data_IF_584293940743
#
_entry.id   IF_584293940743
#
_cell.length_a   1.000
_cell.length_b   1.000
_cell.length_c   1.000
_cell.angle_alpha   90.00
_cell.angle_beta   90.00
_cell.angle_gamma   90.00
#
_symmetry.space_group_name_H-M   'P 1'
#
loop_
_entity.id
_entity.type
_entity.pdbx_description
1 polymer ?
#
# COMPACT_ATOMS: atom_id res chain seq x y z
N UNK A 1 -33.53 38.40 -19.40
CA UNK A 1 -33.44 36.76 -19.59
C UNK A 1 -32.23 36.66 -19.15
N UNK A 2 -31.44 36.70 -19.83
CA UNK A 2 -29.42 36.13 -18.92
C UNK A 2 -29.21 36.66 -17.94
N UNK A 3 -29.85 37.71 -17.90
CA UNK A 3 -29.28 38.36 -16.61
C UNK A 3 -29.92 37.83 -15.40
N UNK A 4 -30.50 37.54 -15.30
CA UNK A 4 -31.68 36.58 -14.21
C UNK A 4 -30.94 35.20 -14.42
N UNK A 5 -30.48 34.39 -15.40
CA UNK A 5 -29.79 33.54 -15.14
C UNK A 5 -28.15 33.67 -14.49
N UNK A 6 -27.45 34.46 -15.14
CA UNK A 6 -26.17 35.41 -14.26
C UNK A 6 -26.42 35.13 -12.92
N UNK A 7 -27.29 35.78 -12.40
CA UNK A 7 -28.07 36.12 -10.86
C UNK A 7 -28.09 34.90 -10.34
N UNK A 8 -28.65 33.81 -10.54
CA UNK A 8 -29.10 32.20 -10.42
C UNK A 8 -27.70 32.08 -9.92
N UNK A 9 -26.85 31.36 -11.22
CA UNK A 9 -25.46 30.99 -11.03
C UNK A 9 -24.78 31.68 -10.49
N UNK A 10 -24.52 33.01 -9.95
CA UNK A 10 -23.77 33.39 -8.77
C UNK A 10 -24.09 33.19 -7.44
N UNK A 11 -25.75 32.84 -7.63
CA UNK A 11 -26.42 32.65 -6.03
C UNK A 11 -25.90 31.42 -5.71
N UNK A 12 -26.04 30.25 -7.11
CA UNK A 12 -25.53 28.84 -6.49
C UNK A 12 -24.28 28.44 -6.44
N UNK A 13 -23.21 29.18 -7.11
CA UNK A 13 -21.40 29.85 -6.99
C UNK A 13 -21.28 29.88 -5.14
N UNK A 14 -22.03 30.93 -4.89
CA UNK A 14 -21.98 31.02 -3.59
C UNK A 14 -22.46 30.08 -2.43
N UNK A 15 -23.84 29.50 -2.56
CA UNK A 15 -24.12 28.42 -1.72
C UNK A 15 -22.97 27.21 -2.08
N UNK A 16 -22.88 26.73 -2.94
CA UNK A 16 -21.92 25.97 -3.12
C UNK A 16 -19.90 26.24 -2.46
N UNK A 17 -19.85 27.62 -2.26
CA UNK A 17 -18.37 27.38 -1.39
C UNK A 17 -18.99 27.56 -0.27
N UNK A 18 -19.54 28.27 0.41
CA UNK A 18 -20.13 27.82 1.46
C UNK A 18 -20.40 26.45 2.02
N UNK A 19 -20.64 25.86 1.10
CA UNK A 19 -21.81 23.87 1.79
C UNK A 19 -19.83 23.57 1.85
N UNK A 20 -19.01 23.70 0.95
CA UNK A 20 -17.69 23.90 0.62
C UNK A 20 -16.73 23.66 1.83
N UNK A 21 -16.62 25.13 2.22
CA UNK A 21 -16.17 25.71 3.34
C UNK A 21 -16.90 25.29 4.71
N UNK A 22 -18.04 25.10 4.86
CA UNK A 22 -18.39 24.22 6.38
C UNK A 22 -18.35 22.71 6.21
N UNK A 23 -17.79 21.91 5.39
CA UNK A 23 -17.72 20.70 4.84
C UNK A 23 -16.01 20.43 5.66
N UNK A 24 -15.26 21.51 4.99
CA UNK A 24 -13.95 21.69 5.41
C UNK A 24 -13.71 21.91 6.81
N UNK A 25 -14.96 23.09 7.74
CA UNK A 25 -14.79 23.54 8.62
C UNK A 25 -15.02 22.18 9.21
N UNK A 26 -15.72 21.86 9.47
CA UNK A 26 -16.62 20.29 9.64
C UNK A 26 -15.35 19.10 9.98
N UNK A 27 -14.37 19.08 8.75
CA UNK A 27 -13.28 18.07 9.00
C UNK A 27 -12.11 19.00 9.23
N UNK A 28 -11.88 19.85 9.26
CA UNK A 28 -10.81 20.59 10.39
C UNK A 28 -11.16 20.23 11.96
N UNK A 29 -12.68 20.31 12.39
CA UNK A 29 -12.21 19.97 13.93
C UNK A 29 -12.83 19.20 14.08
N UNK A 30 -12.96 18.00 13.33
CA UNK A 30 -12.32 16.17 13.36
C UNK A 30 -10.84 16.46 13.27
N UNK A 31 -10.30 16.56 12.72
CA UNK A 31 -8.67 16.95 12.38
C UNK A 31 -8.60 17.37 13.99
N UNK A 32 -8.45 18.39 14.47
CA UNK A 32 -8.64 18.97 15.59
C UNK A 32 -8.94 18.24 16.97
N UNK A 33 -9.79 17.62 16.65
CA UNK A 33 -9.85 16.50 17.52
C UNK A 33 -8.75 14.85 17.76
N UNK A 34 -8.31 14.85 16.31
CA UNK A 34 -7.41 13.83 16.27
C UNK A 34 -6.35 14.17 16.62
N UNK A 35 -5.76 15.27 16.52
CA UNK A 35 -4.72 16.42 16.80
C UNK A 35 -4.52 16.49 18.11
N UNK A 36 -6.04 16.37 19.09
CA UNK A 36 -5.62 16.93 20.24
C UNK A 36 -5.40 15.55 21.23
N UNK A 37 -6.05 13.96 20.48
CA UNK A 37 -6.05 12.68 21.26
C UNK A 37 -4.32 12.45 20.83
N UNK A 38 -3.85 12.90 19.68
CA UNK A 38 -2.39 12.80 19.66
C UNK A 38 -1.49 13.37 20.62
N UNK A 39 -1.86 14.45 20.96
CA UNK A 39 -0.79 15.37 22.29
C UNK A 39 -1.11 14.53 23.47
N UNK A 40 -1.97 13.94 23.31
CA UNK A 40 -1.72 13.01 24.61
C UNK A 40 -0.77 11.30 24.72
N UNK A 41 -0.76 11.44 23.06
CA UNK A 41 0.41 10.08 22.69
C UNK A 41 1.64 10.65 22.68
N UNK A 42 2.34 11.81 22.81
CA UNK A 42 3.44 11.94 22.20
C UNK A 42 4.12 12.70 23.34
N UNK A 43 5.46 11.36 23.78
CA UNK A 43 6.50 11.19 24.90
C UNK A 43 7.10 10.24 24.42
N UNK A 44 8.16 9.73 23.84
CA UNK A 44 8.65 8.37 23.78
C UNK A 44 7.66 7.58 23.26
N UNK A 45 7.99 6.17 22.80
CA UNK A 45 7.27 5.31 22.56
C UNK A 45 7.26 3.96 23.80
N UNK A 46 6.38 4.64 24.67
CA UNK A 46 6.53 3.95 25.95
C UNK A 46 4.92 4.32 26.06
N UNK A 47 4.22 3.25 25.12
CA UNK A 47 2.48 3.24 25.66
C UNK A 47 1.97 1.53 24.82
N UNK A 48 1.05 1.33 25.11
CA UNK A 48 0.94 -0.01 24.23
C UNK A 48 -0.08 0.06 23.07
N UNK A 49 0.55 -0.40 22.22
CA UNK A 49 0.62 -0.33 20.82
C UNK A 49 -0.69 -1.70 20.61
N UNK A 50 -1.30 -1.94 20.24
CA UNK A 50 -1.83 -3.07 19.71
C UNK A 50 -0.79 -4.35 18.73
N UNK A 51 -0.81 -5.29 19.72
CA UNK A 51 -0.14 -6.51 18.73
C UNK A 51 -1.18 -6.97 17.85
N UNK A 52 -0.47 -6.92 16.81
CA UNK A 52 -1.39 -7.06 15.38
C UNK A 52 -0.47 -8.17 14.29
N UNK A 53 -1.41 -9.00 14.54
CA UNK A 53 -0.61 -10.15 13.17
C UNK A 53 -1.49 -9.97 11.80
N UNK A 54 -0.74 -10.39 10.80
CA UNK A 54 -1.03 -11.15 9.80
C UNK A 54 -1.04 -11.47 8.99
N UNK A 55 -1.35 -12.55 8.01
CA UNK A 55 -1.31 -14.00 7.42
C UNK A 55 -1.45 -14.05 6.62
N UNK A 56 -0.16 -14.19 5.17
CA UNK A 56 -0.40 -14.48 3.77
C UNK A 56 -0.18 -15.93 3.01
N UNK A 57 -1.38 -16.43 2.59
CA UNK A 57 -1.69 -17.89 2.12
C UNK A 57 -0.73 -17.87 1.21
N UNK A 58 0.13 -18.94 1.04
CA UNK A 58 1.02 -19.05 0.33
C UNK A 58 1.99 -20.76 -0.69
N UNK A 59 1.77 -20.90 -1.59
CA UNK A 59 2.76 -22.09 -1.85
C UNK A 59 4.27 -22.07 -1.99
N UNK A 60 4.39 -20.60 -2.07
CA UNK A 60 6.12 -20.46 -1.75
C UNK A 60 6.37 -19.77 -0.76
N UNK A 61 7.54 -19.85 -0.10
CA UNK A 61 8.40 -19.53 0.88
C UNK A 61 8.63 -17.60 0.55
N UNK A 62 8.74 -17.67 -0.28
CA UNK A 62 9.04 -16.54 -0.58
C UNK A 62 8.84 -15.48 -0.41
N UNK A 63 7.34 -14.98 0.33
CA UNK A 63 6.53 -13.72 0.73
C UNK A 63 7.21 -13.49 2.10
N UNK A 64 7.39 -14.92 3.16
CA UNK A 64 7.59 -14.41 4.38
C UNK A 64 8.90 -13.74 4.67
N UNK A 65 9.53 -13.16 3.78
CA UNK A 65 10.82 -11.87 4.13
C UNK A 65 10.53 -10.44 3.62
N UNK A 66 9.22 -10.54 2.79
CA UNK A 66 8.60 -8.54 2.55
C UNK A 66 8.22 -8.18 3.42
N UNK A 67 7.32 -9.26 4.75
CA UNK A 67 6.47 -8.77 5.42
C UNK A 67 7.28 -8.00 6.75
N UNK A 68 7.94 -8.17 7.06
CA UNK A 68 9.45 -8.12 8.13
C UNK A 68 9.57 -6.30 8.46
N UNK A 69 9.42 -5.16 7.80
CA UNK A 69 9.36 -4.35 7.80
C UNK A 69 8.09 -3.45 8.63
N UNK A 70 7.25 -4.25 9.48
CA UNK A 70 6.42 -3.37 10.86
C UNK A 70 7.19 -3.30 12.11
N UNK A 71 7.78 -2.67 12.67
CA UNK A 71 7.84 -3.34 14.08
C UNK A 71 6.70 -3.51 15.11
N UNK A 72 6.59 -4.29 15.93
CA UNK A 72 5.45 -4.67 16.50
C UNK A 72 4.18 -5.45 16.09
N UNK A 73 4.48 -6.32 15.23
CA UNK A 73 3.71 -7.16 14.29
C UNK A 73 3.88 -8.56 14.94
N UNK A 74 2.66 -9.23 14.99
CA UNK A 74 3.19 -11.43 14.95
C UNK A 74 3.39 -11.15 13.19
N UNK A 75 4.32 -12.15 12.66
CA UNK A 75 3.86 -12.68 11.68
C UNK A 75 3.51 -14.42 12.01
N UNK A 76 2.24 -14.64 11.42
CA UNK A 76 1.98 -16.21 11.75
C UNK A 76 1.37 -16.44 10.09
N UNK A 77 2.25 -17.55 9.95
CA UNK A 77 2.03 -18.32 8.40
C UNK A 77 1.88 -19.53 8.72
N UNK A 78 0.41 -20.27 8.25
CA UNK A 78 0.63 -21.65 8.05
C UNK A 78 1.08 -22.19 6.61
N UNK A 79 2.24 -22.98 7.09
CA UNK A 79 2.39 -23.81 5.59
C UNK A 79 1.41 -24.97 5.58
N UNK A 80 0.68 -25.23 4.80
CA UNK A 80 -0.20 -26.54 4.76
C UNK A 80 0.79 -27.52 3.65
N UNK A 81 1.04 -28.42 4.35
CA UNK A 81 1.89 -29.50 3.76
C UNK A 81 1.21 -30.24 3.04
N UNK A 82 1.53 -30.30 1.55
CA UNK A 82 1.25 -31.22 0.30
C UNK A 82 -0.42 -31.06 -0.48
N UNK A 83 -0.83 -30.40 -1.26
CA UNK A 83 -1.44 -29.71 -2.25
C UNK A 83 -1.16 -28.62 -2.81
N UNK A 84 -0.42 -29.64 -3.85
CA UNK A 84 0.29 -28.35 -5.31
C UNK A 84 -0.37 -28.34 -5.74
N UNK A 85 -1.87 -27.91 -5.87
CA UNK A 85 -2.88 -27.69 -6.70
C UNK A 85 -3.94 -26.65 -6.36
N UNK A 86 -3.74 -25.31 -7.17
CA UNK A 86 -4.38 -24.43 -6.76
C UNK A 86 -5.89 -24.06 -5.84
N UNK A 87 -5.69 -24.47 -4.18
CA UNK A 87 -6.82 -24.13 -3.98
C UNK A 87 -6.27 -23.08 -2.42
N UNK A 88 -5.14 -22.80 -2.12
CA UNK A 88 -4.65 -21.88 -0.53
C UNK A 88 -5.33 -21.02 -0.09
N UNK A 89 -6.62 -20.52 -0.61
CA UNK A 89 -7.46 -19.24 -0.05
C UNK A 89 -8.44 -19.66 0.34
N UNK A 90 -8.24 -20.82 2.00
CA UNK A 90 -9.58 -20.83 2.45
C UNK A 90 -9.92 -20.27 3.42
N UNK A 91 -11.63 -19.81 3.89
CA UNK A 91 -11.75 -20.05 4.96
C UNK A 91 -10.94 -20.45 5.98
N UNK A 92 -10.89 -21.61 6.10
CA UNK A 92 -10.46 -22.85 7.04
C UNK A 92 -8.69 -21.69 7.50
N UNK A 93 -7.92 -22.05 6.42
CA UNK A 93 -6.42 -21.62 6.95
C UNK A 93 -6.69 -20.01 7.36
N UNK A 94 -7.23 -19.27 6.67
CA UNK A 94 -7.18 -18.43 7.61
C UNK A 94 -7.64 -18.06 9.31
N UNK A 95 -8.65 -19.13 9.51
CA UNK A 95 -9.23 -19.06 11.49
C UNK A 95 -8.28 -20.09 11.77
N UNK A 96 -6.94 -21.02 11.43
CA UNK A 96 -6.31 -21.67 12.20
C UNK A 96 -4.80 -20.53 12.30
N UNK A 97 -4.86 -19.20 11.40
CA UNK A 97 -4.32 -18.33 11.78
C UNK A 97 -4.90 -17.10 12.53
N UNK A 98 -5.62 -16.73 12.28
CA UNK A 98 -6.45 -16.18 13.45
C UNK A 98 -6.69 -16.64 14.71
N UNK A 99 -6.52 -17.99 15.02
CA UNK A 99 -6.93 -19.10 16.56
C UNK A 99 -5.11 -18.49 17.05
N UNK A 100 -3.99 -18.83 16.09
CA UNK A 100 -2.75 -18.64 16.64
C UNK A 100 -1.87 -17.15 16.88
N UNK A 101 -2.62 -15.65 16.30
CA UNK A 101 -2.45 -14.66 16.37
C UNK A 101 -3.34 -14.40 17.49
N UNK A 102 -4.68 -14.68 17.84
CA UNK A 102 -5.32 -14.26 19.09
C UNK A 102 -4.82 -15.33 20.05
N UNK A 103 -5.12 -16.05 20.11
CA UNK A 103 -3.79 -16.90 21.63
C UNK A 103 -2.47 -16.05 21.30
N UNK A 104 -1.51 -15.86 20.73
CA UNK A 104 -0.43 -15.30 21.06
C UNK A 104 -0.72 -14.07 21.70
N UNK A 105 -2.06 -13.13 22.10
CA UNK A 105 -2.40 -11.94 22.33
C UNK A 105 -2.35 -10.85 21.53
N UNK A 106 -2.85 -11.03 19.70
CA UNK A 106 -2.66 -9.82 19.15
C UNK A 106 -3.84 -9.19 19.12
N UNK A 107 -4.17 -7.79 18.95
CA UNK A 107 -5.70 -7.29 19.17
C UNK A 107 -6.43 -7.10 17.64
N UNK A 108 -5.53 -7.32 16.43
CA UNK A 108 -6.47 -7.75 15.01
C UNK A 108 -5.78 -8.24 14.83
N UNK A 109 -6.27 -8.86 13.26
CA UNK A 109 -5.57 -9.57 12.52
C UNK A 109 -5.94 -9.20 10.88
N UNK A 110 -4.92 -9.23 10.25
CA UNK A 110 -5.07 -8.80 8.87
C UNK A 110 -4.90 -10.20 7.72
N UNK A 111 -5.58 -10.49 6.99
CA UNK A 111 -5.87 -11.22 6.00
C UNK A 111 -5.56 -10.43 4.50
N UNK A 112 -4.53 -11.62 4.35
CA UNK A 112 -3.71 -10.70 2.96
C UNK A 112 -3.89 -12.32 1.82
N UNK A 113 -4.55 -11.95 0.73
CA UNK A 113 -4.14 -12.49 0.04
C UNK A 113 -2.75 -12.77 -0.84
N UNK A 114 -2.30 -14.04 -0.84
CA UNK A 114 -0.95 -13.69 -1.99
C UNK A 114 -0.65 -13.77 -3.32
N UNK A 115 -1.49 -13.71 -4.11
CA UNK A 115 -1.62 -13.03 -5.18
C UNK A 115 -1.60 -11.86 -5.74
N UNK A 116 -1.48 -10.77 -4.94
CA UNK A 116 -1.17 -9.35 -4.39
C UNK A 116 -0.85 -8.84 -3.77
N UNK A 117 -0.57 -7.74 -3.63
CA UNK A 117 0.79 -6.97 -2.94
C UNK A 117 -0.37 -5.96 -2.09
N UNK A 118 -0.43 -5.75 -0.81
CA UNK A 118 -0.92 -4.57 -0.29
C UNK A 118 -0.02 -2.81 -0.32
N UNK A 119 -0.30 -1.92 -1.19
CA UNK A 119 0.41 -0.40 -0.97
C UNK A 119 0.96 -0.59 0.18
N UNK A 120 2.35 0.03 0.30
CA UNK A 120 3.37 0.39 1.66
C UNK A 120 2.56 0.63 2.54
N UNK A 121 1.81 1.67 2.54
CA UNK A 121 1.19 2.49 3.55
C UNK A 121 -0.73 1.64 3.80
N UNK A 122 -0.79 0.80 3.69
CA UNK A 122 -2.03 0.04 3.45
C UNK A 122 -2.53 -0.80 4.54
N UNK A 123 -1.40 -1.32 5.10
CA UNK A 123 -1.59 -1.81 6.90
C UNK A 123 -1.80 -0.94 7.81
N UNK A 124 -0.29 0.27 7.91
CA UNK A 124 -0.97 1.43 8.89
C UNK A 124 -2.11 2.03 8.47
N UNK A 125 -3.00 1.93 7.36
CA UNK A 125 -4.28 2.78 7.11
C UNK A 125 -5.11 1.58 7.72
N UNK A 126 -5.27 0.37 7.71
CA UNK A 126 -6.42 -0.63 8.10
C UNK A 126 -5.93 -0.27 9.23
N UNK A 127 -5.17 -0.44 10.08
CA UNK A 127 -4.93 -0.45 11.46
C UNK A 127 -5.76 1.04 12.38
N UNK A 128 -5.22 2.23 11.63
CA UNK A 128 -5.96 3.44 11.84
C UNK A 128 -7.20 3.95 12.12
N UNK A 129 -7.76 3.41 10.55
CA UNK A 129 -8.86 2.95 10.88
C UNK A 129 -9.99 1.70 11.74
N UNK A 130 -9.03 0.73 12.20
CA UNK A 130 -9.72 0.30 13.71
C UNK A 130 -9.11 1.09 14.73
N UNK A 131 -8.30 1.64 14.98
CA UNK A 131 -8.24 2.86 16.39
C UNK A 131 -9.67 3.80 16.26
N UNK A 132 -9.96 4.20 15.20
CA UNK A 132 -10.75 5.02 15.04
C UNK A 132 -12.34 4.33 15.01
N UNK A 133 -12.17 3.13 14.62
CA UNK A 133 -13.76 2.59 14.44
C UNK A 133 -13.82 1.91 16.33
N UNK A 134 -12.45 2.79 16.90
CA UNK A 134 -12.77 1.63 18.77
C UNK A 134 -12.46 0.22 18.55
N UNK A 135 -11.93 -0.46 17.56
CA UNK A 135 -11.67 -2.21 17.56
C UNK A 135 -13.09 -2.40 16.73
N UNK A 136 -14.04 -2.07 16.46
CA UNK A 136 -15.38 -2.65 16.73
C UNK A 136 -15.75 -2.72 14.84
N UNK A 137 -14.77 -2.53 13.69
CA UNK A 137 -15.10 -2.58 12.63
C UNK A 137 -14.55 -4.16 12.18
N UNK A 138 -15.24 -4.95 10.83
CA UNK A 138 -14.27 -5.42 10.24
C UNK A 138 -13.93 -4.42 8.87
N UNK A 139 -12.99 -4.70 8.35
CA UNK A 139 -12.02 -3.00 7.54
C UNK A 139 -11.76 -4.45 6.53
N UNK A 140 -12.12 -3.37 4.92
CA UNK A 140 -11.01 -4.23 4.00
C UNK A 140 -10.35 -2.94 3.45
N UNK A 141 -9.10 -3.23 2.33
CA UNK A 141 -8.95 -2.41 1.64
C UNK A 141 -9.41 -2.42 0.21
N UNK A 142 -9.30 -1.31 -0.66
CA UNK A 142 -9.57 -0.93 -1.61
C UNK A 142 -9.12 -1.72 -2.80
N UNK A 143 -9.18 -2.91 -3.09
CA UNK A 143 -8.89 -3.50 -4.54
C UNK A 143 -8.71 -2.48 -6.05
N UNK A 144 -7.63 -2.95 -6.50
CA UNK A 144 -6.74 -2.28 -8.18
C UNK A 144 -5.91 -3.49 -9.00
N UNK A 145 -6.41 -3.07 -10.13
CA UNK A 145 -6.79 -2.28 -11.13
C UNK A 145 -8.44 -2.52 -11.22
N UNK A 146 -8.83 -3.75 -10.83
CA UNK A 146 -9.95 -4.51 -11.18
C UNK A 146 -10.50 -4.38 -9.63
N UNK A 147 -12.07 -3.41 -9.40
CA UNK A 147 -12.57 -3.49 -8.20
C UNK A 147 -13.77 -4.75 -8.27
N UNK A 148 -14.11 -5.57 -7.61
CA UNK A 148 -15.59 -6.55 -7.65
C UNK A 148 -16.25 -5.05 -7.29
N UNK A 149 -18.02 -5.64 -8.02
CA UNK A 149 -18.84 -4.40 -8.00
C UNK A 149 -19.38 -4.27 -6.17
N UNK A 150 -18.93 -3.36 -5.85
CA UNK A 150 -19.02 -3.25 -4.73
C UNK A 150 -18.67 -1.52 -4.37
N UNK A 151 -20.01 -1.13 -3.58
CA UNK A 151 -19.84 0.16 -3.14
C UNK A 151 -19.34 0.76 -1.76
N UNK A 152 -19.02 1.69 -1.36
CA UNK A 152 -19.02 2.43 0.23
C UNK A 152 -19.40 3.61 0.35
N UNK A 153 -20.04 3.96 1.64
CA UNK A 153 -20.57 5.39 1.72
C UNK A 153 -19.39 6.52 1.64
N UNK A 154 -18.94 7.30 1.32
CA UNK A 154 -18.03 8.46 1.12
C UNK A 154 -17.36 8.76 2.12
N UNK A 155 -18.48 9.30 3.35
CA UNK A 155 -18.07 9.82 4.25
C UNK A 155 -18.36 8.99 5.74
N UNK A 156 -18.91 7.44 5.84
CA UNK A 156 -18.73 6.96 7.00
C UNK A 156 -18.13 5.79 6.40
N UNK A 157 -17.43 5.29 5.02
CA UNK A 157 -16.52 4.58 4.62
C UNK A 157 -17.54 2.92 5.03
N UNK A 158 -18.68 2.88 5.27
CA UNK A 158 -19.81 2.00 5.75
C UNK A 158 -19.95 0.98 4.12
N UNK A 159 -19.61 -0.27 4.21
CA UNK A 159 -20.02 -1.04 2.94
C UNK A 159 -20.97 -2.50 3.28
N UNK A 160 -21.35 -3.14 2.43
CA UNK A 160 -22.41 -4.25 2.63
C UNK A 160 -21.67 -5.32 3.01
N UNK A 161 -20.41 -5.40 2.30
CA UNK A 161 -19.60 -6.70 2.88
C UNK A 161 -18.35 -6.22 2.84
N UNK A 162 -16.92 -7.10 3.45
CA UNK A 162 -15.75 -6.79 3.47
C UNK A 162 -15.08 -7.40 2.98
N UNK A 163 -14.12 -7.93 1.98
CA UNK A 163 -13.17 -8.45 1.11
C UNK A 163 -12.14 -9.09 1.52
N UNK A 164 -12.40 -10.57 1.13
CA UNK A 164 -10.96 -11.12 2.30
C UNK A 164 -9.47 -10.87 1.83
N UNK A 165 -9.27 -10.14 0.22
CA UNK A 165 -8.28 -10.19 -0.35
C UNK A 165 -7.53 -9.17 0.73
N UNK A 166 -7.74 -8.50 1.38
CA UNK A 166 -6.95 -7.21 2.05
C UNK A 166 -7.86 -7.05 3.24
N UNK A 167 -8.13 -7.98 4.43
CA UNK A 167 -9.22 -7.27 5.34
C UNK A 167 -8.20 -7.71 7.27
N UNK A 168 -9.03 -6.42 7.78
CA UNK A 168 -9.04 -6.55 9.26
C UNK A 168 -9.87 -7.10 9.63
N UNK A 169 -9.63 -7.69 11.04
CA UNK A 169 -10.34 -8.62 11.80
C UNK A 169 -10.18 -8.35 12.60
N UNK A 170 -11.20 -7.68 14.19
CA UNK A 170 -11.28 -7.32 15.30
C UNK A 170 -11.02 -8.28 15.95
N UNK A 171 -9.97 -8.50 17.13
CA UNK A 171 -10.08 -10.23 17.91
C UNK A 171 -11.47 -9.97 18.48
N UNK A 172 -12.28 -8.67 18.93
CA UNK A 172 -13.68 -8.83 20.06
C UNK A 172 -14.73 -10.06 18.42
N UNK A 173 -14.38 -9.31 17.58
CA UNK A 173 -15.36 -10.42 16.50
C UNK A 173 -15.04 -11.33 16.41
N UNK A 174 -13.78 -11.83 16.44
CA UNK A 174 -13.24 -13.29 16.57
C UNK A 174 -13.47 -14.14 17.92
N UNK A 175 -13.59 -13.55 18.44
CA UNK A 175 -13.58 -14.19 19.70
C UNK A 175 -15.75 -14.55 19.41
N UNK A 176 -16.35 -13.73 19.04
CA UNK A 176 -18.02 -14.39 19.06
C UNK A 176 -18.25 -15.07 17.55
N UNK A 177 -17.21 -14.71 16.69
CA UNK A 177 -17.29 -15.84 15.09
C UNK A 177 -16.77 -16.62 15.06
N UNK A 178 -15.17 -16.98 16.15
CA UNK A 178 -14.63 -17.84 15.26
C UNK A 178 -13.86 -18.10 14.09
N UNK A 179 -14.03 -16.56 13.61
CA UNK A 179 -14.04 -16.29 12.25
C UNK A 179 -14.69 -16.72 10.82
N UNK A 180 -14.22 -16.84 9.59
CA UNK A 180 -14.71 -17.73 8.73
C UNK A 180 -15.82 -18.88 9.23
N UNK A 181 -17.17 -18.62 8.04
CA UNK A 181 -18.42 -20.07 8.24
C UNK A 181 -17.28 -20.77 7.28
N UNK A 182 -17.47 -22.01 7.89
CA UNK A 182 -16.45 -23.24 6.75
C UNK A 182 -17.41 -24.03 5.75
N UNK A 183 -19.00 -24.13 6.58
CA UNK A 183 -20.06 -24.93 6.14
C UNK A 183 -20.60 -24.52 4.86
N UNK A 184 -19.71 -22.80 4.39
CA UNK A 184 -20.10 -22.06 3.07
C UNK A 184 -19.22 -22.63 2.41
N UNK A 185 -19.91 -21.88 1.06
CA UNK A 185 -18.96 -22.10 0.09
C UNK A 185 -17.91 -20.55 0.06
N UNK A 186 -16.36 -21.20 0.03
CA UNK A 186 -15.52 -20.16 -0.28
C UNK A 186 -15.97 -18.68 -0.62
N UNK A 187 -16.41 -18.80 -1.92
CA UNK A 187 -16.51 -17.54 -2.46
C UNK A 187 -17.57 -16.48 -1.44
N UNK A 188 -18.39 -17.47 -0.70
CA UNK A 188 -19.64 -16.13 0.36
C UNK A 188 -19.00 -16.05 1.61
N UNK A 189 -17.46 -16.58 1.96
CA UNK A 189 -17.13 -16.88 3.28
C UNK A 189 -17.22 -15.57 4.01
N UNK A 190 -16.20 -14.52 2.91
CA UNK A 190 -16.38 -12.96 3.43
C UNK A 190 -17.80 -12.46 3.54
N UNK A 191 -18.71 -12.41 2.15
CA UNK A 191 -20.37 -12.19 2.70
C UNK A 191 -20.61 -12.22 4.01
N UNK A 192 -20.20 -13.91 4.78
CA UNK A 192 -21.03 -14.21 5.60
C UNK A 192 -20.24 -14.04 6.74
N UNK A 193 -19.20 -13.73 6.56
CA UNK A 193 -18.30 -13.18 8.34
C UNK A 193 -18.98 -11.70 7.73
N UNK A 194 -18.94 -10.98 7.48
CA UNK A 194 -19.45 -9.44 6.90
C UNK A 194 -21.52 -9.50 7.90
N UNK A 195 -21.69 -10.43 7.42
CA UNK A 195 -23.26 -10.46 7.93
C UNK A 195 -23.23 -10.51 9.70
N UNK A 196 -22.56 -11.65 9.87
CA UNK A 196 -22.51 -12.38 11.39
C UNK A 196 -21.82 -11.04 12.05
N UNK A 197 -20.77 -10.14 11.80
CA UNK A 197 -20.10 -9.03 12.15
C UNK A 197 -21.36 -7.80 12.31
N UNK A 198 -22.22 -8.03 11.29
CA UNK A 198 -23.41 -6.76 11.66
C UNK A 198 -24.32 -7.24 12.57
N UNK A 199 -24.84 -8.26 12.62
CA UNK A 199 -25.57 -9.29 13.51
C UNK A 199 -24.89 -8.91 15.02
N UNK A 200 -23.59 -8.81 15.03
CA UNK A 200 -23.32 -8.41 16.28
C UNK A 200 -22.88 -7.01 16.60
N UNK A 201 -23.50 -6.15 15.94
CA UNK A 201 -23.42 -4.40 16.08
C UNK A 201 -21.82 -3.95 15.66
N UNK A 202 -21.44 -4.75 14.64
CA UNK A 202 -19.69 -4.27 14.68
C UNK A 202 -20.19 -3.60 13.29
N UNK A 203 -19.35 -2.84 12.95
CA UNK A 203 -19.32 -1.88 11.06
C UNK A 203 -18.78 -2.70 10.63
N UNK A 204 -19.15 -2.64 9.11
CA UNK A 204 -18.32 -3.15 8.16
C UNK A 204 -18.20 -2.26 7.08
N UNK A 205 -16.29 -1.61 6.91
CA UNK A 205 -16.19 -0.63 6.23
C UNK A 205 -15.07 -0.81 5.26
N UNK A 206 -14.81 0.12 4.43
CA UNK A 206 -13.81 -0.01 3.47
C UNK A 206 -13.04 1.25 3.62
N UNK A 207 -11.19 1.09 4.14
CA UNK A 207 -10.89 1.81 4.09
C UNK A 207 -10.03 2.83 2.50
N UNK A 208 -10.65 3.70 2.57
CA UNK A 208 -10.01 4.70 1.17
C UNK A 208 -8.32 4.42 1.08
N UNK A 209 -8.11 4.71 2.05
CA UNK A 209 -6.39 4.93 2.29
C UNK A 209 -5.87 3.72 2.30
N UNK A 210 -6.22 2.66 2.25
CA UNK A 210 -4.96 1.04 2.12
C UNK A 210 -6.01 0.37 0.89
N UNK A 211 -4.78 0.56 -0.03
CA UNK A 211 -4.79 -0.04 -1.58
C UNK A 211 -3.99 -1.38 -1.37
N UNK A 212 -4.62 -2.62 -2.06
CA UNK A 212 -4.44 -3.66 -2.09
C UNK A 212 -4.24 -3.92 -4.34
N UNK A 213 -2.83 -4.23 -4.78
CA UNK A 213 -2.98 -4.36 -5.74
C UNK A 213 -3.80 -6.17 -6.01
N UNK A 214 -4.35 -6.26 -6.54
CA UNK A 214 -4.30 -8.03 -7.17
C UNK A 214 -4.15 -7.39 -8.78
N UNK A 215 -3.29 -8.42 -9.03
CA UNK A 215 -3.12 -8.74 -10.62
C UNK A 215 -4.30 -9.43 -11.32
N UNK A 216 -4.77 -9.00 -12.27
CA UNK A 216 -5.81 -9.45 -13.30
C UNK A 216 -4.85 -10.89 -13.53
N UNK A 217 -5.84 -11.86 -13.66
CA UNK A 217 -5.55 -13.41 -13.86
C UNK A 217 -5.02 -13.22 -15.61
N UNK A 218 -3.63 -12.90 -15.25
CA UNK A 218 -3.03 -13.18 -17.25
C UNK A 218 -2.97 -14.55 -17.23
N UNK A 219 -3.56 -14.15 -18.80
CA UNK A 219 -3.51 -15.78 -19.57
C UNK A 219 -2.47 -16.37 -18.84
N UNK A 220 -2.00 -17.60 -19.01
CA UNK A 220 -0.60 -18.35 -18.86
C UNK A 220 -0.33 -18.25 -20.05
N UNK A 221 0.28 -17.14 -20.15
CA UNK A 221 1.24 -16.56 -21.66
C UNK A 221 3.09 -16.98 -21.43
N UNK A 222 3.23 -18.12 -21.97
CA UNK A 222 4.86 -18.84 -21.21
C UNK A 222 5.40 -17.45 -22.31
N UNK A 223 5.65 -16.24 -21.63
CA UNK A 223 6.49 -15.45 -22.33
C UNK A 223 7.67 -15.51 -21.38
N UNK A 224 8.80 -16.42 -21.94
CA UNK A 224 10.05 -15.96 -20.79
C UNK A 224 10.12 -14.58 -20.45
N UNK A 225 10.09 -14.14 -19.63
CA UNK A 225 10.21 -12.98 -18.69
C UNK A 225 11.82 -13.09 -19.12
N UNK A 226 12.06 -11.64 -19.93
CA UNK A 226 13.69 -11.46 -19.99
C UNK A 226 14.07 -11.10 -18.76
N UNK A 227 15.41 -12.34 -18.63
CA UNK A 227 16.42 -11.72 -17.53
C UNK A 227 17.38 -10.91 -17.58
N UNK A 228 17.35 -9.84 -18.51
CA UNK A 228 17.72 -8.90 -19.14
C UNK A 228 17.62 -7.66 -17.61
N UNK A 229 18.87 -6.64 -17.20
CA UNK A 229 18.65 -5.85 -16.59
C UNK A 229 17.83 -4.92 -16.85
N UNK A 230 16.80 -3.89 -15.82
CA UNK A 230 16.26 -3.13 -15.64
C UNK A 230 17.04 -1.81 -14.99
N UNK A 231 17.28 -0.69 -15.39
CA UNK A 231 17.58 -0.03 -14.57
C UNK A 231 16.89 1.25 -14.34
N UNK A 232 16.74 1.40 -13.13
CA UNK A 232 15.73 2.74 -12.59
C UNK A 232 16.43 3.91 -11.98
N UNK A 233 15.51 4.53 -13.11
CA UNK A 233 16.22 6.19 -12.35
C UNK A 233 15.66 6.93 -11.54
N UNK A 234 15.82 7.27 -10.33
CA UNK A 234 15.06 7.52 -9.58
C UNK A 234 15.54 9.11 -8.83
N UNK A 235 14.75 10.29 -9.16
CA UNK A 235 15.12 11.12 -8.96
C UNK A 235 14.79 11.75 -7.22
N UNK A 236 16.18 12.43 -6.60
CA UNK A 236 15.69 12.87 -5.21
C UNK A 236 16.32 14.04 -5.12
N UNK A 237 15.36 15.49 -4.64
CA UNK A 237 15.88 16.37 -4.46
C UNK A 237 16.07 17.31 -3.23
N UNK A 238 15.71 16.60 -2.31
CA UNK A 238 15.04 16.82 -0.86
C UNK A 238 14.91 15.82 0.17
N UNK A 239 16.26 15.79 0.95
CA UNK A 239 16.35 15.14 2.18
C UNK A 239 15.26 14.95 3.18
N UNK A 240 14.35 15.86 3.07
CA UNK A 240 13.34 16.02 3.86
C UNK A 240 12.42 15.12 3.91
N UNK A 241 12.35 15.03 2.18
CA UNK A 241 11.30 13.87 1.38
C UNK A 241 11.63 12.53 1.85
N UNK A 242 12.79 11.76 2.47
CA UNK A 242 12.87 10.79 2.68
C UNK A 242 12.10 9.55 3.17
N UNK A 243 11.09 9.93 4.07
CA UNK A 243 10.03 9.21 4.29
C UNK A 243 9.30 8.70 2.80
N UNK A 244 9.98 9.35 2.05
CA UNK A 244 8.60 9.11 0.45
C UNK A 244 9.65 8.56 -0.39
N UNK A 245 10.81 8.58 -0.36
CA UNK A 245 11.97 7.65 -0.73
C UNK A 245 11.77 6.43 -0.49
N UNK A 246 11.88 6.09 0.70
CA UNK A 246 12.08 4.83 1.79
C UNK A 246 11.02 3.87 0.89
N UNK A 247 9.65 4.58 0.68
CA UNK A 247 8.44 3.94 0.26
C UNK A 247 8.65 3.15 -1.01
N UNK A 248 9.26 4.48 -2.22
CA UNK A 248 9.79 4.12 -3.64
C UNK A 248 10.29 3.22 -3.46
N UNK A 249 12.00 3.28 -2.63
CA UNK A 249 12.50 1.78 -2.73
C UNK A 249 12.04 0.65 -2.74
N UNK A 250 11.22 0.82 -1.11
CA UNK A 250 11.06 -0.31 -0.53
C UNK A 250 10.07 -1.50 -1.71
N UNK A 251 9.30 -0.38 -2.79
CA UNK A 251 8.31 -0.94 -3.53
C UNK A 251 9.58 -1.71 -4.77
N UNK A 252 10.46 -0.88 -4.90
CA UNK A 252 11.55 -1.72 -6.10
C UNK A 252 11.94 -2.91 -5.66
N UNK A 253 12.53 -3.12 -4.30
CA UNK A 253 12.88 -3.86 -3.79
C UNK A 253 11.93 -5.31 -3.69
N UNK A 254 10.59 -4.75 -3.55
CA UNK A 254 9.62 -5.78 -3.54
C UNK A 254 9.46 -6.19 -4.78
N UNK A 255 9.58 -5.88 -5.84
CA UNK A 255 9.34 -6.47 -7.18
C UNK A 255 10.16 -7.60 -7.37
N UNK A 256 9.25 -8.39 -7.94
CA UNK A 256 9.32 -9.55 -8.89
C UNK A 256 10.50 -9.89 -10.06
N UNK A 257 11.00 -8.51 -10.57
CA UNK A 257 11.51 -8.63 -11.60
C UNK A 257 13.36 -9.39 -11.21
N UNK A 258 13.82 -10.28 -11.94
CA UNK A 258 15.33 -10.93 -11.48
C UNK A 258 16.14 -9.92 -11.43
N UNK A 259 16.62 -8.88 -12.49
CA UNK A 259 17.64 -8.05 -12.47
C UNK A 259 17.42 -6.75 -12.45
N UNK A 260 17.26 -5.84 -11.29
CA UNK A 260 17.34 -4.46 -10.83
C UNK A 260 18.40 -3.83 -10.70
N UNK A 261 18.75 -2.62 -11.14
CA UNK A 261 19.49 -2.00 -10.83
C UNK A 261 19.03 -0.61 -10.28
N UNK A 262 18.90 -0.08 -9.57
CA UNK A 262 18.42 1.01 -9.01
C UNK A 262 19.27 2.65 -8.80
N UNK A 263 19.06 3.51 -9.50
CA UNK A 263 19.84 4.89 -9.29
C UNK A 263 19.08 5.57 -8.67
N UNK A 264 19.53 6.57 -7.62
CA UNK A 264 19.13 7.29 -6.72
C UNK A 264 19.70 8.70 -7.41
N UNK A 265 19.15 9.15 -8.28
CA UNK A 265 20.16 10.41 -8.45
C UNK A 265 20.20 12.02 -7.48
N UNK A 266 20.56 12.62 -7.10
CA UNK A 266 20.33 13.33 -5.77
C UNK A 266 20.86 14.28 -6.48
N UNK A 267 20.21 16.17 -6.14
CA UNK A 267 20.98 16.97 -6.58
C UNK A 267 21.43 17.93 -5.10
N UNK A 268 22.81 18.27 -5.42
CA UNK A 268 23.37 19.07 -4.18
C UNK A 268 23.05 18.63 -2.61
N UNK A 269 23.26 17.77 -2.61
CA UNK A 269 23.22 16.62 -1.21
C UNK A 269 24.44 17.02 -0.60
N UNK A 270 24.60 16.86 0.37
CA UNK A 270 25.55 17.23 1.31
C UNK A 270 26.27 15.81 1.66
N UNK A 271 27.53 15.45 2.23
CA UNK A 271 27.73 14.15 3.24
C UNK A 271 26.49 13.65 4.13
N UNK A 272 26.10 14.56 4.75
CA UNK A 272 25.40 14.25 5.91
C UNK A 272 23.88 13.41 5.27
N UNK A 273 23.39 14.33 3.95
CA UNK A 273 22.24 13.72 3.50
C UNK A 273 22.86 12.77 2.50
N UNK A 274 23.63 12.70 2.11
CA UNK A 274 24.31 11.49 1.14
C UNK A 274 24.00 9.78 2.46
N UNK A 275 24.66 10.29 3.49
CA UNK A 275 24.70 9.36 4.22
C UNK A 275 23.21 9.47 5.19
N UNK A 276 21.74 10.21 5.43
CA UNK A 276 21.05 9.75 5.90
C UNK A 276 20.03 9.17 4.61
N UNK A 277 20.37 9.38 3.42
CA UNK A 277 19.83 8.55 2.58
C UNK A 277 20.03 7.15 2.88
N UNK A 278 21.36 6.81 2.63
CA UNK A 278 22.25 5.31 2.70
C UNK A 278 21.70 4.99 3.70
N UNK A 279 21.30 5.69 5.04
CA UNK A 279 20.94 4.60 6.44
C UNK A 279 19.50 4.43 5.99
N UNK A 280 18.70 5.03 5.39
CA UNK A 280 17.51 4.27 5.10
C UNK A 280 16.98 3.44 3.67
N UNK A 281 17.69 3.51 3.15
CA UNK A 281 17.43 2.53 1.93
C UNK A 281 18.36 1.42 1.85
N UNK A 282 19.85 0.74 2.68
CA UNK A 282 21.04 0.19 2.67
C UNK A 282 19.95 -1.60 3.09
N UNK A 283 19.12 -0.75 4.48
CA UNK A 283 18.36 -2.07 5.14
C UNK A 283 17.23 -2.66 4.12
N UNK A 284 16.47 -1.38 3.23
CA UNK A 284 15.30 -2.19 2.33
C UNK A 284 16.14 -3.24 0.98
N UNK A 285 17.17 -2.53 0.73
CA UNK A 285 18.26 -3.26 -0.13
C UNK A 285 17.90 -4.68 0.38
N UNK A 286 18.25 -4.94 1.58
CA UNK A 286 19.01 -6.26 1.89
C UNK A 286 17.58 -6.95 2.31
N UNK A 287 16.18 -6.41 1.97
CA UNK A 287 15.43 -6.85 2.07
C UNK A 287 14.94 -7.57 1.05
N UNK A 288 15.31 -7.27 -0.14
CA UNK A 288 15.06 -7.62 -1.99
C UNK A 288 15.49 -8.73 -2.20
N UNK A 289 13.79 -9.91 -2.66
CA UNK A 289 14.09 -10.96 -3.05
C UNK A 289 14.82 -11.08 -3.77
N UNK A 290 15.26 -10.21 -4.78
CA UNK A 290 16.24 -10.43 -6.06
C UNK A 290 17.60 -9.43 -5.45
N UNK A 291 19.00 -9.51 -6.12
CA UNK A 291 19.40 -8.78 -5.29
C UNK A 291 19.66 -7.08 -6.13
N UNK A 292 19.47 -6.13 -5.72
CA UNK A 292 19.16 -5.39 -6.02
C UNK A 292 20.74 -3.85 -5.66
N UNK A 293 21.08 -3.69 -7.16
CA UNK A 293 22.12 -2.89 -7.54
C UNK A 293 21.86 -1.73 -7.05
N UNK A 294 22.05 -1.34 -5.96
CA UNK A 294 21.83 -0.07 -5.83
C UNK A 294 23.17 1.38 -5.98
N UNK A 295 22.59 2.30 -6.43
CA UNK A 295 24.03 2.96 -6.73
C UNK A 295 22.95 4.55 -6.22
N UNK A 296 23.79 5.24 -5.38
CA UNK A 296 23.79 6.82 -5.56
C UNK A 296 24.47 7.29 -6.08
N UNK A 297 23.91 8.67 -7.19
CA UNK A 297 24.67 9.77 -7.88
C UNK A 297 24.73 11.29 -7.59
N UNK A 298 25.38 11.67 -6.62
CA UNK A 298 25.14 13.07 -6.70
C UNK A 298 25.30 14.14 -7.66
N UNK A 299 24.25 15.32 -7.91
CA UNK A 299 24.84 15.56 -9.38
C UNK A 299 24.96 17.15 -8.89
N UNK A 300 25.96 18.28 -8.68
CA UNK A 300 26.71 19.64 -8.17
C UNK A 300 25.72 20.29 -9.11
N UNK A 301 24.61 20.93 -8.92
CA UNK A 301 24.29 21.90 -9.75
C UNK A 301 24.62 23.93 -9.37
N UNK A 302 23.78 24.70 -9.98
CA UNK A 302 23.90 25.79 -9.28
C UNK A 302 22.79 26.41 -8.45
N UNK A 303 22.81 27.03 -7.16
CA UNK A 303 21.62 27.32 -6.11
C UNK A 303 20.47 27.66 -6.94
N UNK A 304 19.25 27.16 -6.74
CA UNK A 304 18.06 27.74 -7.12
C UNK A 304 17.76 26.83 -8.48
N UNK A 305 19.19 26.38 -9.26
CA UNK A 305 18.69 25.46 -10.56
C UNK A 305 17.68 24.47 -10.59
N UNK A 306 16.49 24.82 -11.26
CA UNK A 306 15.99 23.23 -11.59
C UNK A 306 16.51 22.29 -12.03
N UNK A 307 17.14 21.38 -11.74
CA UNK A 307 18.09 20.29 -12.76
C UNK A 307 17.51 18.72 -12.85
N UNK A 308 16.25 19.04 -13.01
CA UNK A 308 15.39 17.42 -13.15
C UNK A 308 15.72 17.16 -14.06
N UNK A 309 15.62 17.64 -15.38
CA UNK A 309 16.15 17.21 -16.68
C UNK A 309 17.76 16.38 -16.80
N UNK A 310 18.64 17.40 -15.97
CA UNK A 310 20.30 17.17 -15.99
C UNK A 310 20.32 15.43 -14.89
N UNK A 311 19.75 15.64 -13.56
CA UNK A 311 19.36 14.39 -13.01
C UNK A 311 18.55 12.89 -13.94
N UNK A 312 18.00 13.38 -14.55
CA UNK A 312 17.51 12.16 -15.77
C UNK A 312 18.07 11.85 -16.46
N UNK A 313 19.00 12.60 -17.61
CA UNK A 313 20.48 12.45 -18.02
C UNK A 313 21.28 11.49 -17.49
N UNK A 314 21.37 12.46 -16.37
CA UNK A 314 22.58 11.74 -15.65
C UNK A 314 22.10 10.12 -15.70
N UNK A 315 21.28 9.91 -14.36
CA UNK A 315 20.74 8.40 -14.58
C UNK A 315 20.76 7.73 -15.76
N UNK A 316 20.15 7.66 -17.19
CA UNK A 316 20.21 7.30 -17.67
C UNK A 316 21.91 6.67 -18.22
N UNK A 317 22.78 8.10 -18.79
CA UNK A 317 24.35 7.77 -18.67
C UNK A 317 24.92 6.73 -17.69
N UNK A 318 23.88 6.86 -16.55
CA UNK A 318 24.74 5.95 -15.66
C UNK A 318 24.36 4.55 -15.81
N UNK A 319 23.12 4.28 -16.38
CA UNK A 319 22.38 2.98 -16.32
C UNK A 319 22.86 2.05 -17.30
N UNK A 320 23.02 0.65 -16.92
CA UNK A 320 23.72 -0.67 -17.13
C UNK A 320 22.74 -1.27 -17.73
N UNK A 321 21.11 -1.21 -17.80
CA UNK A 321 20.57 -2.36 -18.39
C UNK A 321 20.21 -2.18 -19.64
N UNK A 322 19.51 -3.26 -20.15
CA UNK A 322 19.04 -3.22 -21.35
C UNK A 322 17.82 -2.37 -21.23
N UNK A 323 16.58 -2.44 -20.57
CA UNK A 323 15.53 -1.51 -20.47
C UNK A 323 15.90 -0.25 -18.87
N UNK A 324 15.28 0.68 -19.77
CA UNK A 324 15.78 1.77 -18.40
C UNK A 324 14.10 2.05 -18.23
N UNK A 325 14.09 2.69 -17.11
CA UNK A 325 12.83 3.19 -16.05
C UNK A 325 12.79 4.25 -15.78
N UNK A 326 12.01 5.13 -15.37
CA UNK A 326 11.84 6.09 -14.59
C UNK A 326 10.79 5.83 -13.23
N UNK A 327 11.56 6.11 -11.81
CA UNK A 327 10.28 6.03 -10.90
C UNK A 327 10.73 7.59 -10.30
N UNK A 328 9.39 8.70 -10.04
CA UNK A 328 9.63 9.43 -8.62
C UNK A 328 9.87 9.03 -7.63
N UNK A 329 10.27 9.45 -6.52
CA UNK A 329 10.74 9.25 -5.16
C UNK A 329 9.40 9.30 -4.51
N UNK A 330 8.10 10.23 -4.80
CA UNK A 330 7.27 10.06 -3.92
C UNK A 330 5.77 9.04 -4.70
N UNK A 331 6.32 8.12 -5.66
CA UNK A 331 5.39 7.46 -6.51
C UNK A 331 5.98 5.96 -5.85
N UNK A 332 5.10 5.10 -6.00
CA UNK A 332 5.32 3.77 -5.61
C UNK A 332 4.57 2.75 -6.55
N UNK A 333 5.63 1.51 -6.89
CA UNK A 333 5.41 0.29 -7.69
C UNK A 333 4.97 -0.48 -7.68
N UNK A 334 4.10 -1.55 -8.56
CA UNK A 334 3.74 -2.69 -7.98
C UNK A 334 4.51 -3.80 -7.97
N UNK A 335 4.78 -4.95 -7.67
CA UNK A 335 5.78 -6.01 -7.86
C UNK A 335 6.34 -6.34 -9.35
N UNK A 336 5.29 -6.67 -9.66
CA UNK A 336 4.92 -7.01 -10.98
C UNK A 336 5.32 -6.21 -12.83
N UNK A 337 5.29 -4.81 -12.36
CA UNK A 337 4.99 -4.10 -12.87
C UNK A 337 5.93 -3.80 -14.06
N UNK A 338 7.44 -4.62 -13.51
CA UNK A 338 8.40 -4.21 -14.50
C UNK A 338 8.75 -5.10 -15.77
N UNK A 339 7.90 -6.48 -14.97
CA UNK A 339 7.81 -7.80 -15.69
C UNK A 339 6.90 -7.58 -16.87
N UNK A 340 5.87 -6.42 -16.34
CA UNK A 340 4.61 -7.06 -17.19
C UNK A 340 4.93 -6.03 -18.41
N UNK A 341 5.40 -4.87 -18.15
CA UNK A 341 5.84 -3.61 -19.24
C UNK A 341 6.95 -3.83 -20.00
N UNK A 342 8.24 -4.78 -19.80
CA UNK A 342 9.06 -5.75 -20.46
C UNK A 342 8.48 -6.08 -21.36
N UNK A 343 7.56 -7.20 -20.91
CA UNK A 343 6.65 -8.30 -21.77
C UNK A 343 5.81 -7.58 -22.82
N UNK A 344 5.25 -6.39 -22.50
CA UNK A 344 4.76 -5.44 -23.61
C UNK A 344 5.87 -5.25 -24.42
N UNK A 345 6.76 -4.95 -24.32
CA UNK A 345 7.79 -3.97 -24.94
C UNK A 345 8.64 -5.36 -26.13
N UNK A 346 8.54 -6.10 -25.28
CA UNK A 346 9.21 -7.05 -26.61
C UNK A 346 8.13 -7.84 -27.67
N UNK A 347 7.01 -8.30 -26.90
CA UNK A 347 5.73 -8.76 -27.51
C UNK A 347 4.75 -7.77 -28.50
N UNK A 348 5.12 -6.61 -28.28
CA UNK A 348 5.02 -5.16 -29.57
C UNK A 348 6.05 -4.75 -30.35
N UNK A 349 7.28 -5.33 -29.91
CA UNK A 349 8.42 -4.92 -30.48
C UNK A 349 8.54 -2.77 -30.26
N UNK A 350 8.01 -2.47 -28.95
CA UNK A 350 8.11 -1.05 -28.82
C UNK A 350 9.02 -0.48 -28.78
N UNK A 351 9.38 0.69 -28.52
CA UNK A 351 10.24 1.28 -27.88
C UNK A 351 9.74 1.92 -26.76
N UNK A 352 8.81 2.22 -26.24
CA UNK A 352 8.40 2.51 -25.04
C UNK A 352 6.80 1.78 -24.12
N UNK A 353 6.96 1.53 -23.31
CA UNK A 353 5.81 1.18 -22.66
C UNK A 353 5.40 1.72 -21.35
N UNK A 354 3.66 2.05 -21.36
CA UNK A 354 3.73 2.94 -20.05
C UNK A 354 2.49 1.93 -19.28
N UNK A 355 2.62 2.38 -18.15
CA UNK A 355 1.79 1.39 -17.21
C UNK A 355 0.14 2.33 -16.57
N UNK A 356 -0.85 1.98 -16.28
CA UNK A 356 -1.48 2.59 -15.62
C UNK A 356 -1.25 3.49 -14.63
N UNK A 357 -1.90 4.72 -14.12
CA UNK A 357 -1.28 5.54 -12.76
C UNK A 357 -2.53 5.80 -12.31
N UNK A 358 -1.95 5.60 -11.06
CA UNK A 358 -3.52 5.49 -9.74
C UNK A 358 -2.98 7.02 -8.79
N UNK A 359 -3.31 7.77 -8.78
CA UNK A 359 -2.97 8.74 -7.86
C UNK A 359 -4.20 8.63 -6.54
N UNK A 360 -2.65 8.51 -5.29
CA UNK A 360 -3.59 8.82 -4.19
C UNK A 360 -3.42 9.89 -3.66
N UNK A 361 -4.43 10.68 -2.49
CA UNK A 361 -3.90 11.71 -2.28
C UNK A 361 -4.34 11.17 -0.53
N UNK A 362 -2.92 11.64 0.39
CA UNK A 362 -3.43 11.00 1.45
C UNK A 362 -2.73 12.38 2.43
N UNK A 363 -3.34 12.99 3.35
CA UNK A 363 -2.53 14.28 4.38
C UNK A 363 -1.81 13.52 5.15
N UNK A 364 -0.36 13.52 5.06
CA UNK A 364 0.82 13.13 5.84
C UNK A 364 0.74 14.56 6.93
N UNK A 365 0.63 14.22 8.35
CA UNK A 365 0.95 14.81 9.07
C UNK A 365 1.94 14.67 9.36
N UNK A 366 3.01 15.55 9.89
CA UNK A 366 4.63 15.84 9.99
C UNK A 366 4.82 15.64 11.64
N UNK A 367 6.00 14.70 11.80
CA UNK A 367 5.95 14.48 13.54
C UNK A 367 6.66 15.78 13.47
N UNK A 368 5.49 16.17 14.63
CA UNK A 368 6.20 17.33 15.23
C UNK A 368 6.43 16.97 16.84
#
# INVERSE_FOLDING_TARGET
MIAKVKQLLRQWNRKRLAKRQLGRARQHKASIDLVQRRRQLGNGIAGPFPRIAWGVLTSEATLTEQARCLRGIAIASSQTPGQANSQVFTGNAHNAMMADAFGAGCEAYIAVDARGTPHPDALTALLQMHLAANSSALIDAILFPQSYPKSFDANSYNTAWAQRACMLVPRALYEQTQGFDTSRPEQQADIALSARAKALGFKVKTCPAALYFMAPDSPATGARSSTDRVSVVCRFHDVRRIGELKRAVLTVACSTYPDIELLIVTQNFDEADIAAVQRVINPIAELAQNPLKLQIVNHPCAPGKDARTELLNLGMARSTGRYLAFLDHDDTIYPQAYGLLIGELEQANAGIAFGGIITKHFECFDEV
#
